data_IF_478582016985
#
_entry.id   IF_478582016985
#
_cell.length_a   1.000
_cell.length_b   1.000
_cell.length_c   1.000
_cell.angle_alpha   90.00
_cell.angle_beta   90.00
_cell.angle_gamma   90.00
#
_symmetry.space_group_name_H-M   'P 1'
#
loop_
_entity.id
_entity.type
_entity.pdbx_description
1 polymer ?
#
# COMPACT_ATOMS: atom_id res chain seq x y z
N UNK A 1 83.29 4.76 41.05
CA UNK A 1 82.25 4.23 40.94
C UNK A 1 80.83 4.71 40.08
N UNK A 2 80.12 3.26 39.79
CA UNK A 2 79.89 2.43 38.61
C UNK A 2 78.53 3.51 38.58
N UNK A 3 76.67 2.65 37.65
CA UNK A 3 76.53 1.60 36.59
C UNK A 3 76.52 2.30 35.62
N UNK A 4 75.98 1.69 34.39
CA UNK A 4 75.31 1.56 33.25
C UNK A 4 73.92 1.32 33.67
N UNK A 5 72.69 1.21 33.04
CA UNK A 5 71.61 0.50 32.43
C UNK A 5 71.46 0.45 31.01
N UNK A 6 71.27 -0.79 30.80
CA UNK A 6 70.41 -1.08 29.53
C UNK A 6 68.97 -0.63 29.51
N UNK A 7 68.39 0.33 28.69
CA UNK A 7 66.98 -0.19 28.06
C UNK A 7 66.92 -0.77 27.16
N UNK A 8 65.94 -2.07 27.57
CA UNK A 8 65.16 -3.24 26.87
C UNK A 8 64.45 -3.01 25.75
N UNK A 9 64.52 -3.42 25.15
CA UNK A 9 63.25 -3.98 23.55
C UNK A 9 61.84 -4.62 24.83
N UNK A 10 60.94 -3.53 24.67
CA UNK A 10 59.31 -5.06 24.66
C UNK A 10 58.86 -5.54 23.48
N UNK A 11 58.87 -6.30 23.27
CA UNK A 11 57.73 -7.55 22.81
C UNK A 11 56.63 -7.05 22.25
N UNK A 12 56.23 -7.21 21.30
CA UNK A 12 54.96 -7.80 20.80
C UNK A 12 54.15 -6.99 21.31
N UNK A 13 53.22 -6.58 20.78
CA UNK A 13 51.47 -6.28 21.13
C UNK A 13 51.01 -5.99 19.68
N UNK A 14 50.66 -7.32 18.90
CA UNK A 14 49.66 -7.44 17.85
C UNK A 14 48.45 -6.23 18.19
N UNK A 15 48.67 -5.21 18.23
CA UNK A 15 46.87 -4.93 18.30
C UNK A 15 45.99 -5.66 17.31
N UNK A 16 45.26 -6.18 17.90
CA UNK A 16 44.14 -6.84 16.99
C UNK A 16 43.20 -5.53 16.64
N UNK A 17 43.26 -5.40 15.62
CA UNK A 17 41.65 -4.57 15.09
C UNK A 17 40.82 -5.21 15.73
N UNK A 18 39.90 -4.98 16.25
CA UNK A 18 38.26 -6.00 16.16
C UNK A 18 38.21 -6.73 14.70
N UNK A 19 38.55 -7.35 14.36
CA UNK A 19 37.40 -8.56 13.72
C UNK A 19 36.19 -8.01 13.19
N UNK A 20 35.77 -7.30 12.51
CA UNK A 20 34.36 -6.70 11.73
C UNK A 20 33.74 -7.95 11.66
N UNK A 21 32.91 -8.22 12.91
CA UNK A 21 31.96 -9.62 13.05
C UNK A 21 31.16 -9.82 11.68
N UNK A 22 30.99 -10.54 10.75
CA UNK A 22 30.61 -10.63 9.38
C UNK A 22 29.34 -10.50 10.12
N UNK A 23 28.07 -9.69 9.56
CA UNK A 23 26.54 -10.06 10.18
C UNK A 23 26.17 -11.55 10.09
N UNK A 24 25.39 -11.75 11.55
CA UNK A 24 25.69 -13.12 11.85
C UNK A 24 23.91 -13.39 10.81
N UNK A 25 24.66 -14.55 9.71
CA UNK A 25 23.68 -14.59 8.28
C UNK A 25 22.50 -15.47 8.83
N UNK A 26 22.58 -16.21 10.26
CA UNK A 26 21.66 -16.88 10.91
C UNK A 26 20.75 -16.21 11.71
N UNK A 27 21.15 -14.86 12.15
CA UNK A 27 20.09 -13.92 12.62
C UNK A 27 19.54 -13.05 11.55
N UNK A 28 20.32 -12.68 10.14
CA UNK A 28 19.02 -12.35 9.55
C UNK A 28 18.07 -13.18 9.04
N UNK A 29 18.51 -14.37 8.69
CA UNK A 29 16.99 -15.04 8.24
C UNK A 29 16.00 -15.08 9.18
N UNK A 30 16.26 -15.92 10.52
CA UNK A 30 15.34 -15.62 11.41
C UNK A 30 14.37 -14.96 11.45
N UNK A 31 15.16 -13.39 11.61
CA UNK A 31 14.74 -11.94 11.63
C UNK A 31 13.69 -12.08 10.75
N UNK A 32 14.19 -12.20 9.13
CA UNK A 32 13.39 -11.55 8.16
C UNK A 32 11.67 -12.63 7.70
N UNK A 33 12.05 -13.36 8.32
CA UNK A 33 10.83 -14.87 8.40
C UNK A 33 9.70 -13.89 9.46
N UNK A 34 9.99 -13.84 11.03
CA UNK A 34 9.83 -12.91 11.88
C UNK A 34 8.77 -12.22 11.58
N UNK A 35 9.77 -11.48 11.04
CA UNK A 35 8.86 -9.55 10.18
C UNK A 35 7.55 -10.48 9.41
N UNK A 36 7.81 -11.06 8.26
CA UNK A 36 7.55 -11.50 7.42
C UNK A 36 5.94 -12.12 7.80
N UNK A 37 6.34 -12.83 8.70
CA UNK A 37 5.06 -13.86 9.93
C UNK A 37 3.97 -12.96 10.73
N UNK A 38 4.69 -11.87 10.73
CA UNK A 38 3.55 -10.22 11.42
C UNK A 38 2.66 -10.29 9.71
N UNK A 39 2.47 -10.35 9.21
CA UNK A 39 2.76 -9.72 7.56
C UNK A 39 1.36 -10.68 7.29
N UNK A 40 1.78 -11.67 7.22
CA UNK A 40 0.78 -13.37 6.65
C UNK A 40 -0.43 -13.47 7.21
N UNK A 41 -0.60 -13.03 8.41
CA UNK A 41 -2.39 -13.19 8.94
C UNK A 41 -3.34 -11.75 8.02
N UNK A 42 -2.12 -11.20 7.26
CA UNK A 42 -3.39 -10.02 6.66
C UNK A 42 -2.76 -10.12 5.39
N UNK A 43 -2.47 -11.22 4.79
CA UNK A 43 -2.29 -11.86 3.50
C UNK A 43 -3.95 -12.23 2.75
N UNK A 44 -3.85 -10.77 1.59
CA UNK A 44 -4.79 -10.78 0.83
C UNK A 44 -4.50 -12.08 -0.39
N UNK A 45 -5.14 -12.55 -0.56
CA UNK A 45 -5.40 -13.94 -1.38
C UNK A 45 -6.52 -14.17 -1.71
N UNK A 46 -6.70 -14.62 -3.24
CA UNK A 46 -7.99 -15.80 -3.34
C UNK A 46 -7.95 -17.11 -2.67
N UNK A 47 -6.65 -17.49 -2.33
CA UNK A 47 -6.05 -18.58 -2.18
C UNK A 47 -6.13 -18.83 -0.41
N UNK A 48 -7.10 -19.30 0.73
CA UNK A 48 -6.49 -18.64 2.31
C UNK A 48 -5.50 -19.62 2.61
N UNK A 49 -4.77 -20.69 2.12
CA UNK A 49 -4.27 -21.78 2.22
C UNK A 49 -2.91 -20.82 2.99
N UNK A 50 -3.00 -21.69 4.59
CA UNK A 50 -1.66 -21.16 5.34
C UNK A 50 -0.79 -21.27 4.91
N UNK A 51 0.18 -20.53 4.30
CA UNK A 51 1.81 -20.77 3.62
C UNK A 51 2.53 -19.74 4.51
N UNK A 52 3.78 -21.04 4.70
CA UNK A 52 5.22 -20.52 5.39
C UNK A 52 5.89 -19.46 4.75
N UNK A 53 6.56 -18.68 5.43
CA UNK A 53 7.39 -17.44 5.52
C UNK A 53 8.50 -17.76 3.73
N UNK A 54 8.84 -18.96 3.86
CA UNK A 54 9.84 -19.22 2.44
C UNK A 54 9.16 -19.33 1.36
N UNK A 55 7.57 -19.45 1.52
CA UNK A 55 7.00 -19.63 0.30
C UNK A 55 7.17 -17.90 -0.54
N UNK A 56 7.45 -16.65 0.23
CA UNK A 56 7.73 -15.09 -0.21
C UNK A 56 8.94 -15.05 -0.56
N UNK A 57 9.88 -15.65 -1.25
CA UNK A 57 10.91 -15.13 -1.60
C UNK A 57 11.40 -13.75 -1.80
N UNK A 58 10.80 -13.33 -2.53
CA UNK A 58 11.13 -11.92 -2.83
C UNK A 58 11.29 -10.57 -1.48
N UNK A 59 9.90 -10.98 -0.63
CA UNK A 59 9.70 -9.95 0.63
C UNK A 59 11.01 -10.62 1.57
N UNK A 60 11.66 -11.58 1.62
CA UNK A 60 12.10 -12.29 2.18
C UNK A 60 13.81 -11.24 1.86
N UNK A 61 13.99 -11.17 0.49
CA UNK A 61 14.99 -11.18 0.20
C UNK A 61 14.82 -8.87 0.52
N UNK A 62 14.25 -8.91 -0.07
CA UNK A 62 13.68 -7.35 0.58
C UNK A 62 14.03 -7.21 1.84
N UNK A 63 12.91 -7.88 2.97
CA UNK A 63 13.50 -7.28 4.20
C UNK A 63 14.89 -7.90 4.91
N UNK A 64 15.46 -8.91 4.48
CA UNK A 64 16.65 -9.42 4.68
C UNK A 64 17.64 -8.03 3.96
N UNK A 65 17.71 -7.61 3.15
CA UNK A 65 18.01 -5.89 2.86
C UNK A 65 18.02 -5.21 3.77
N UNK A 66 16.87 -4.93 4.40
CA UNK A 66 17.18 -3.74 5.66
C UNK A 66 17.79 -4.41 6.72
N UNK A 67 17.38 -6.07 6.84
CA UNK A 67 18.18 -6.31 8.42
C UNK A 67 19.05 -6.17 8.03
N UNK A 68 20.27 -6.68 7.41
CA UNK A 68 21.61 -6.79 7.41
C UNK A 68 22.15 -5.42 7.17
N UNK A 69 21.75 -4.48 6.91
CA UNK A 69 22.05 -3.23 7.19
C UNK A 69 21.74 -2.29 8.11
N UNK A 70 20.47 -3.17 9.38
CA UNK A 70 20.28 -2.47 10.63
C UNK A 70 19.65 -0.96 10.19
N UNK A 71 19.02 -1.21 9.02
CA UNK A 71 17.90 -0.07 8.76
C UNK A 71 16.52 -0.56 9.03
N UNK A 72 15.61 0.73 9.07
CA UNK A 72 13.62 0.37 9.04
C UNK A 72 13.54 -0.79 7.89
N UNK A 73 12.87 -0.91 7.72
CA UNK A 73 12.21 -2.03 6.98
C UNK A 73 11.13 -0.84 6.36
N UNK A 74 10.87 -0.50 4.68
CA UNK A 74 10.49 0.43 4.01
C UNK A 74 9.78 -0.18 2.84
N UNK A 75 8.55 -0.37 3.79
CA UNK A 75 7.05 -0.45 2.52
C UNK A 75 6.64 0.48 1.71
N UNK A 76 6.51 0.14 0.54
CA UNK A 76 5.62 0.98 -0.36
C UNK A 76 4.11 0.28 -0.41
N UNK A 77 2.93 1.44 -0.62
CA UNK A 77 1.55 0.70 -0.15
C UNK A 77 0.84 1.51 -1.40
N UNK A 78 1.27 1.19 -2.83
CA UNK A 78 -0.46 2.08 -3.69
C UNK A 78 -1.65 2.35 -2.93
N UNK A 79 -2.10 3.18 -2.69
CA UNK A 79 -3.80 3.27 -2.31
C UNK A 79 -3.98 4.36 -1.83
N UNK A 80 -5.13 4.83 -1.10
CA UNK A 80 -5.45 5.77 -0.86
C UNK A 80 -5.48 7.11 -1.97
N UNK A 81 -6.36 6.66 -3.00
CA UNK A 81 -6.52 7.46 -4.05
C UNK A 81 -7.70 8.67 -3.76
N UNK A 82 -8.83 8.48 -3.50
CA UNK A 82 -9.49 9.31 -3.13
C UNK A 82 -10.97 8.16 -2.93
N UNK A 83 -11.85 8.55 -2.37
CA UNK A 83 -13.27 7.79 -2.17
C UNK A 83 -13.85 7.83 -3.81
N UNK A 84 -14.49 6.69 -3.70
CA UNK A 84 -15.26 6.49 -4.98
C UNK A 84 -16.21 7.17 -5.24
N UNK A 85 -16.83 7.49 -6.36
CA UNK A 85 -17.33 8.05 -7.29
C UNK A 85 -19.46 7.86 -6.68
N UNK A 86 -19.17 7.01 -6.41
CA UNK A 86 -20.60 6.16 -6.57
C UNK A 86 -20.98 6.82 -4.96
N UNK A 87 -21.97 7.36 -4.45
CA UNK A 87 -22.37 7.98 -3.09
C UNK A 87 -23.37 6.43 -2.66
N UNK A 88 -23.74 5.91 -3.21
CA UNK A 88 -23.83 4.14 -2.71
C UNK A 88 -22.98 3.53 -2.29
N UNK A 89 -21.69 3.60 -2.22
CA UNK A 89 -20.53 2.42 -2.12
C UNK A 89 -19.87 3.50 -0.90
N UNK A 90 -19.47 4.87 -0.67
CA UNK A 90 -19.32 5.57 0.52
C UNK A 90 -19.73 6.95 0.95
N UNK A 91 -19.35 7.31 2.24
CA UNK A 91 -20.51 8.48 3.13
C UNK A 91 -20.03 9.83 2.36
N UNK A 92 -19.13 10.23 2.01
CA UNK A 92 -18.68 11.56 1.32
C UNK A 92 -17.34 11.47 0.33
N UNK A 93 -16.59 12.10 -0.23
CA UNK A 93 -15.25 12.68 -0.67
C UNK A 93 -14.20 12.34 0.05
N UNK A 94 -14.57 12.47 1.50
CA UNK A 94 -13.48 12.74 2.06
C UNK A 94 -13.18 11.48 2.98
N UNK A 95 -11.68 10.98 3.46
CA UNK A 95 -11.25 9.87 4.54
C UNK A 95 -12.57 10.10 5.47
N UNK A 96 -13.18 8.69 5.78
CA UNK A 96 -14.21 8.58 6.90
C UNK A 96 -13.38 7.83 7.88
N UNK A 97 -13.99 6.66 9.07
CA UNK A 97 -13.36 5.72 9.62
C UNK A 97 -12.84 4.59 9.48
N UNK A 98 -13.24 4.24 8.11
CA UNK A 98 -12.62 3.45 7.49
C UNK A 98 -11.08 3.66 7.03
N UNK A 99 -10.67 4.48 6.60
CA UNK A 99 -9.55 5.38 6.52
C UNK A 99 -8.78 5.43 8.26
N UNK A 100 -9.64 6.04 8.90
CA UNK A 100 -8.30 6.71 10.03
C UNK A 100 -8.13 4.84 10.91
N UNK A 101 -9.08 3.57 10.69
CA UNK A 101 -8.80 2.46 11.24
C UNK A 101 -7.63 1.91 10.27
N UNK A 102 -7.83 2.35 9.08
CA UNK A 102 -6.49 1.23 8.00
C UNK A 102 -5.07 1.71 8.48
N UNK A 103 -5.22 3.25 8.78
CA UNK A 103 -4.20 3.96 8.88
C UNK A 103 -3.85 3.80 10.53
N UNK A 104 -4.25 3.32 11.56
CA UNK A 104 -4.20 2.64 12.35
C UNK A 104 -3.56 1.54 12.60
N UNK A 105 -4.50 0.32 11.63
CA UNK A 105 -3.65 -1.05 11.26
C UNK A 105 -2.23 -0.78 10.53
N UNK A 106 -1.89 0.06 10.00
CA UNK A 106 -0.31 0.29 9.44
C UNK A 106 0.42 0.56 10.40
N UNK A 107 0.15 1.80 10.81
CA UNK A 107 1.23 2.31 11.75
C UNK A 107 1.54 1.10 13.17
N UNK A 108 -0.13 0.69 13.65
CA UNK A 108 0.72 -0.32 14.52
C UNK A 108 1.80 -1.84 14.06
N UNK A 109 1.21 -2.13 12.81
CA UNK A 109 2.03 -3.30 11.43
C UNK A 109 3.72 -2.96 12.02
N UNK A 110 3.83 -1.49 11.84
CA UNK A 110 5.16 -1.02 12.27
C UNK A 110 5.83 -0.96 13.14
N UNK A 111 4.76 -0.97 14.43
CA UNK A 111 5.43 -1.13 15.85
C UNK A 111 5.45 -2.00 16.29
N UNK A 112 4.61 -3.59 15.42
CA UNK A 112 5.17 -4.86 15.66
C UNK A 112 6.36 -5.01 15.25
N UNK A 113 6.85 -4.47 13.99
CA UNK A 113 8.01 -5.10 12.98
C UNK A 113 8.92 -4.64 14.23
N UNK A 114 8.64 -3.59 15.10
CA UNK A 114 10.14 -2.32 15.46
C UNK A 114 10.38 -3.48 17.00
N UNK A 115 9.22 -4.37 17.64
CA UNK A 115 9.66 -5.02 18.74
C UNK A 115 10.36 -6.23 18.47
N UNK A 116 10.42 -6.84 17.33
CA UNK A 116 11.34 -7.62 16.96
C UNK A 116 12.43 -7.67 16.12
N UNK A 117 12.67 -6.43 15.07
CA UNK A 117 13.88 -5.41 14.44
C UNK A 117 13.64 -4.07 14.95
N UNK A 118 14.30 -3.97 15.90
CA UNK A 118 14.74 -2.54 16.54
C UNK A 118 14.48 -1.22 15.98
N UNK A 119 14.97 -1.21 14.50
CA UNK A 119 15.37 0.05 13.99
C UNK A 119 13.77 0.21 13.44
N UNK A 120 13.01 -0.27 13.46
CA UNK A 120 11.33 -0.65 13.22
C UNK A 120 11.07 -0.36 11.32
N UNK A 121 10.07 -0.24 11.25
CA UNK A 121 9.52 -0.09 10.20
C UNK A 121 8.81 0.92 9.55
N UNK A 122 8.43 1.32 8.32
CA UNK A 122 8.16 2.55 7.91
C UNK A 122 6.84 2.18 6.74
N UNK A 123 5.89 2.85 6.92
CA UNK A 123 4.79 2.78 5.59
C UNK A 123 5.29 4.04 4.72
N UNK A 124 5.13 3.80 3.48
CA UNK A 124 4.99 4.82 2.80
C UNK A 124 3.58 4.46 1.91
N UNK A 125 2.65 5.53 1.93
CA UNK A 125 1.67 5.45 1.41
C UNK A 125 1.68 5.94 0.30
N UNK A 126 1.42 5.43 -1.29
CA UNK A 126 1.80 5.95 -2.55
C UNK A 126 0.84 6.24 -3.23
N UNK A 127 -0.04 7.11 -2.60
CA UNK A 127 -1.52 7.77 -3.24
C UNK A 127 -1.29 8.20 -4.78
N UNK A 128 -2.76 7.41 -5.59
CA UNK A 128 -2.66 7.12 -6.84
C UNK A 128 -3.59 8.05 -7.21
N UNK A 129 -4.21 8.69 -6.26
CA UNK A 129 -5.44 9.75 -7.12
C UNK A 129 -4.99 10.54 -8.46
N UNK A 130 -4.43 11.51 -8.19
CA UNK A 130 -3.77 12.05 -9.65
C UNK A 130 -2.96 11.46 -10.85
N UNK A 131 -2.86 10.07 -10.64
CA UNK A 131 -2.15 9.22 -11.65
C UNK A 131 -3.70 8.65 -12.39
N UNK A 132 -4.85 8.43 -11.63
CA UNK A 132 -5.82 7.91 -11.77
C UNK A 132 -7.40 8.98 -12.39
N UNK A 133 -7.49 10.18 -11.38
CA UNK A 133 -8.56 11.20 -11.67
C UNK A 133 -9.57 10.83 -12.98
N UNK A 134 -8.95 11.33 -13.80
CA UNK A 134 -9.72 11.15 -15.14
C UNK A 134 -10.38 9.98 -15.98
N UNK A 135 -9.65 8.56 -15.46
CA UNK A 135 -10.05 7.92 -15.62
C UNK A 135 -11.04 6.70 -15.07
N UNK A 136 -11.25 7.81 -13.31
CA UNK A 136 -11.88 6.88 -12.52
C UNK A 136 -12.85 8.32 -12.33
N UNK A 137 -13.13 8.79 -12.81
CA UNK A 137 -14.44 10.47 -12.87
C UNK A 137 -14.55 10.89 -11.58
N UNK A 138 -12.91 11.01 -11.11
CA UNK A 138 -12.99 11.68 -9.56
C UNK A 138 -11.95 13.25 -9.79
N UNK A 139 -12.91 14.37 -9.72
CA UNK A 139 -12.25 15.77 -10.02
C UNK A 139 -11.04 15.65 -9.25
N UNK A 140 -10.08 16.26 -10.06
CA UNK A 140 -9.07 16.61 -8.97
C UNK A 140 -8.57 17.39 -7.43
N UNK A 141 -9.85 18.79 -7.39
CA UNK A 141 -10.00 18.78 -6.36
C UNK A 141 -10.36 18.31 -4.98
N UNK A 142 -10.97 17.39 -5.52
CA UNK A 142 -12.16 16.11 -4.10
C UNK A 142 -10.39 15.04 -4.22
N UNK A 143 -9.81 14.85 -4.56
CA UNK A 143 -8.53 14.00 -5.02
C UNK A 143 -7.57 14.57 -3.87
N UNK A 144 -7.52 15.95 -4.29
CA UNK A 144 -6.41 17.17 -3.69
C UNK A 144 -7.26 16.76 -2.03
N UNK A 145 -8.25 17.13 -2.00
CA UNK A 145 -8.94 17.41 -0.71
C UNK A 145 -8.71 15.82 0.46
N UNK A 146 -9.01 14.76 -0.18
CA UNK A 146 -9.03 13.56 0.29
C UNK A 146 -7.74 13.75 0.47
N UNK A 147 -6.37 13.55 -0.35
CA UNK A 147 -4.98 13.76 0.46
C UNK A 147 -4.72 14.45 1.15
N UNK A 148 -5.28 15.82 1.16
CA UNK A 148 -4.96 16.71 2.37
C UNK A 148 -5.47 16.29 3.76
N UNK A 149 -7.16 15.97 3.80
CA UNK A 149 -7.42 15.20 4.96
C UNK A 149 -6.82 13.56 5.12
N UNK A 150 -6.03 13.00 4.48
CA UNK A 150 -5.54 11.99 4.90
C UNK A 150 -3.75 12.66 5.52
N UNK A 151 -3.37 13.55 5.09
CA UNK A 151 -2.32 13.88 5.94
C UNK A 151 -2.49 14.45 7.29
N UNK A 152 -3.64 15.23 7.24
CA UNK A 152 -4.62 15.69 8.21
C UNK A 152 -4.68 14.25 9.30
N UNK A 153 -5.36 13.18 9.14
CA UNK A 153 -5.76 12.00 9.65
C UNK A 153 -3.72 11.06 10.91
N UNK A 154 -3.34 11.24 9.87
CA UNK A 154 -1.43 10.92 10.15
C UNK A 154 -1.46 11.85 11.39
N UNK A 155 -1.42 12.92 11.16
CA UNK A 155 -0.88 14.02 11.97
C UNK A 155 -1.61 14.21 13.49
N UNK A 156 -2.80 14.35 13.22
CA UNK A 156 -4.05 14.63 13.98
C UNK A 156 -4.24 12.75 15.16
N UNK A 157 -3.28 11.61 14.66
CA UNK A 157 -3.62 10.50 15.00
C UNK A 157 -1.92 10.24 16.05
N UNK A 158 -1.15 10.70 15.59
CA UNK A 158 0.54 11.08 15.90
C UNK A 158 0.97 9.25 15.41
N UNK A 159 0.32 9.21 13.81
CA UNK A 159 0.94 8.03 13.23
C UNK A 159 2.59 8.16 12.51
N UNK A 160 3.13 8.10 13.72
CA UNK A 160 4.77 8.11 13.01
C UNK A 160 5.29 7.40 12.67
N UNK A 161 4.53 6.28 12.03
CA UNK A 161 5.42 5.22 11.28
C UNK A 161 4.63 5.67 10.04
N UNK A 162 4.05 6.53 8.77
CA UNK A 162 3.78 6.67 7.87
C UNK A 162 3.79 8.05 7.34
N UNK A 163 4.08 8.06 5.94
CA UNK A 163 4.18 9.22 5.14
C UNK A 163 3.51 8.98 3.76
N UNK A 164 3.05 9.58 3.21
CA UNK A 164 2.47 9.80 2.02
C UNK A 164 3.16 10.01 0.70
N UNK A 165 3.05 9.41 0.01
CA UNK A 165 4.11 10.22 -1.25
C UNK A 165 2.62 9.79 -2.80
N UNK A 166 3.15 11.06 -3.35
CA UNK A 166 2.04 11.34 -4.23
C UNK A 166 2.52 12.17 -5.55
N UNK A 167 2.12 13.00 -6.51
CA UNK A 167 2.55 13.12 -7.83
C UNK A 167 3.04 14.52 -7.91
N UNK A 168 2.75 15.35 -6.32
CA UNK A 168 2.78 16.89 -5.90
C UNK A 168 4.23 16.59 -5.48
N UNK A 169 4.58 15.11 -4.61
CA UNK A 169 6.09 15.15 -4.42
C UNK A 169 7.23 15.24 -5.34
N UNK A 170 6.42 14.71 -6.33
CA UNK A 170 7.62 14.70 -7.73
C UNK A 170 7.62 15.42 -8.71
N UNK A 171 6.42 16.14 -8.78
CA UNK A 171 6.50 16.98 -10.27
C UNK A 171 5.56 18.25 -10.20
N UNK A 172 5.97 18.60 -8.21
CA UNK A 172 5.43 19.91 -7.72
C UNK A 172 4.14 20.66 -8.07
N UNK A 173 4.24 22.03 -8.28
CA UNK A 173 3.06 22.63 -8.51
C UNK A 173 2.46 22.47 -10.06
N UNK A 174 2.93 21.57 -11.01
CA UNK A 174 2.75 20.96 -12.36
C UNK A 174 1.15 21.06 -12.76
N UNK A 175 -0.04 21.54 -13.22
CA UNK A 175 -1.15 21.08 -13.41
C UNK A 175 -1.27 19.41 -13.30
N UNK A 176 -2.46 19.09 -12.73
CA UNK A 176 -3.00 17.82 -12.90
C UNK A 176 -2.65 17.08 -13.98
N UNK A 177 -3.15 17.14 -15.24
CA UNK A 177 -2.87 16.80 -16.54
C UNK A 177 -1.91 16.92 -17.49
N UNK A 178 -0.78 17.83 -16.73
CA UNK A 178 0.24 17.58 -17.25
C UNK A 178 1.45 16.89 -16.71
N UNK A 179 1.07 16.35 -14.81
CA UNK A 179 1.25 15.19 -14.16
C UNK A 179 1.35 13.77 -14.94
N UNK A 180 0.21 13.67 -15.36
CA UNK A 180 -0.10 12.44 -15.62
C UNK A 180 0.18 12.23 -17.16
N UNK A 181 0.20 13.32 -18.17
CA UNK A 181 0.90 12.85 -19.53
C UNK A 181 2.58 12.74 -19.13
N UNK A 182 3.22 13.40 -18.20
CA UNK A 182 4.80 13.05 -18.39
C UNK A 182 5.14 11.83 -17.62
N UNK A 183 4.35 11.37 -16.52
CA UNK A 183 4.03 9.68 -16.37
C UNK A 183 3.95 8.65 -16.93
N UNK A 184 2.73 9.14 -17.99
CA UNK A 184 2.03 8.30 -18.77
C UNK A 184 3.42 8.01 -19.83
N UNK A 185 4.09 9.02 -20.32
CA UNK A 185 4.78 9.14 -21.40
C UNK A 185 6.30 8.63 -21.00
N UNK A 186 6.82 8.40 -19.98
CA UNK A 186 8.25 7.94 -19.34
C UNK A 186 7.96 6.40 -19.08
N UNK A 187 6.28 5.95 -18.99
CA UNK A 187 7.02 4.64 -17.28
C UNK A 187 5.75 3.86 -18.16
N UNK A 188 4.54 4.25 -19.22
CA UNK A 188 3.08 3.67 -19.43
C UNK A 188 3.84 2.12 -20.87
N UNK A 189 3.65 1.08 -20.41
CA UNK A 189 3.47 0.68 -21.85
C UNK A 189 2.28 0.82 -22.85
N UNK A 190 2.97 0.47 -24.13
CA UNK A 190 2.18 0.76 -25.17
C UNK A 190 0.46 0.12 -24.94
N UNK A 191 -0.45 0.60 -25.61
CA UNK A 191 -1.68 0.15 -25.36
C UNK A 191 -1.89 -1.34 -26.41
N UNK A 192 -1.09 -1.09 -27.26
CA UNK A 192 -0.94 -2.17 -27.92
C UNK A 192 0.16 -3.30 -27.35
N UNK A 193 1.00 -3.31 -26.53
CA UNK A 193 1.48 -4.70 -25.53
C UNK A 193 0.24 -4.58 -24.86
N UNK A 194 0.11 -4.42 -23.98
CA UNK A 194 -1.03 -3.98 -23.15
C UNK A 194 -1.93 -4.88 -23.70
N UNK A 195 -2.38 -5.06 -25.00
CA UNK A 195 -3.53 -5.85 -25.48
C UNK A 195 -3.47 -7.06 -25.61
N UNK A 196 -1.88 -7.34 -26.02
CA UNK A 196 -1.27 -8.44 -26.60
C UNK A 196 -1.21 -9.27 -25.06
N UNK A 197 -0.52 -8.20 -24.32
CA UNK A 197 -0.39 -9.03 -22.60
C UNK A 197 -1.34 -10.02 -22.30
N UNK A 198 -3.49 -9.13 -22.51
CA UNK A 198 -4.15 -9.38 -21.95
C UNK A 198 -5.32 -10.40 -22.88
N UNK A 199 -4.57 -11.01 -24.14
CA UNK A 199 -4.96 -11.86 -24.96
C UNK A 199 -3.77 -13.06 -24.53
N UNK A 200 -3.05 -13.11 -23.80
CA UNK A 200 -1.73 -13.80 -23.88
C UNK A 200 -1.52 -14.75 -22.01
N UNK A 201 -1.59 -13.40 -21.21
CA UNK A 201 -1.85 -14.33 -19.88
C UNK A 201 -2.55 -13.99 -19.11
N UNK A 202 -3.41 -14.94 -18.43
CA UNK A 202 -4.12 -15.14 -17.74
C UNK A 202 -4.59 -13.75 -16.28
N UNK A 203 -3.17 -13.96 -15.83
CA UNK A 203 -3.18 -13.08 -14.50
C UNK A 203 -3.36 -11.67 -15.29
N UNK A 204 -2.77 -11.12 -16.55
CA UNK A 204 -3.52 -10.04 -17.00
C UNK A 204 -4.92 -9.78 -17.27
N UNK A 205 -5.47 -10.67 -17.92
CA UNK A 205 -6.82 -11.10 -18.13
C UNK A 205 -7.37 -11.11 -17.24
N UNK A 206 -7.20 -11.31 -15.97
CA UNK A 206 -8.04 -11.72 -14.51
C UNK A 206 -7.87 -10.03 -14.00
N UNK A 207 -6.96 -9.15 -14.07
CA UNK A 207 -6.72 -7.71 -13.41
C UNK A 207 -7.56 -7.31 -14.81
N UNK A 208 -7.55 -7.29 -15.71
CA UNK A 208 -8.56 -6.56 -16.51
C UNK A 208 -9.57 -6.40 -16.74
N UNK A 209 -10.35 -7.40 -16.16
CA UNK A 209 -11.70 -7.81 -16.03
C UNK A 209 -11.95 -7.52 -14.71
N UNK A 210 -10.68 -7.42 -13.66
CA UNK A 210 -11.05 -6.85 -12.09
C UNK A 210 -11.56 -5.45 -11.95
N UNK A 211 -10.65 -4.47 -13.07
CA UNK A 211 -10.67 -3.50 -13.03
C UNK A 211 -11.63 -2.83 -13.93
N UNK A 212 -12.15 -3.41 -15.09
CA UNK A 212 -13.74 -3.40 -15.35
C UNK A 212 -14.80 -3.39 -14.78
N UNK A 213 -14.80 -4.53 -14.04
CA UNK A 213 -15.98 -4.71 -13.32
C UNK A 213 -16.08 -3.32 -11.93
N UNK A 214 -14.67 -3.24 -11.23
CA UNK A 214 -14.20 -1.98 -10.39
C UNK A 214 -15.10 -1.09 -11.50
N UNK A 215 -14.59 -0.64 -12.71
CA UNK A 215 -15.10 0.98 -13.14
C UNK A 215 -16.54 0.86 -13.51
N UNK A 216 -16.92 -0.06 -13.51
CA UNK A 216 -18.97 -0.32 -13.64
C UNK A 216 -19.56 -0.33 -12.38
N UNK A 217 -19.08 -0.70 -11.17
CA UNK A 217 -19.47 -0.26 -9.99
C UNK A 217 -18.80 0.66 -9.52
N UNK A 218 -18.54 1.79 -10.04
CA UNK A 218 -18.24 2.83 -9.84
C UNK A 218 -18.50 3.89 -10.62
N UNK A 219 -19.51 3.75 -11.31
CA UNK A 219 -20.29 4.57 -12.26
C UNK A 219 -21.92 4.04 -11.84
N UNK A 220 -22.27 5.25 -10.75
CA UNK A 220 -23.63 5.14 -10.65
C UNK A 220 -24.49 5.44 -11.73
N UNK A 221 -24.18 7.24 -12.43
CA UNK A 221 -24.95 7.99 -13.15
C UNK A 221 -25.53 8.02 -14.13
N UNK A 222 -24.90 6.90 -14.69
CA UNK A 222 -24.77 6.36 -16.24
C UNK A 222 -25.92 5.90 -17.00
N UNK A 223 -26.58 6.83 -18.00
CA UNK A 223 -27.81 7.34 -18.62
C UNK A 223 -27.77 6.11 -19.57
N UNK A 224 -27.07 5.34 -20.18
CA UNK A 224 -27.08 4.68 -21.25
C UNK A 224 -27.57 2.97 -20.91
N UNK A 225 -27.26 2.22 -22.03
CA UNK A 225 -27.35 0.65 -21.55
C UNK A 225 -26.31 0.51 -20.82
N UNK A 226 -26.73 -0.93 -20.32
CA UNK A 226 -25.67 -1.64 -19.61
C UNK A 226 -24.54 -1.98 -20.13
N UNK A 227 -24.35 -2.61 -21.13
CA UNK A 227 -23.93 -2.90 -22.29
C UNK A 227 -22.93 -1.52 -22.59
N UNK A 228 -23.65 -0.30 -23.05
CA UNK A 228 -22.98 0.71 -23.16
C UNK A 228 -21.48 0.78 -22.20
N UNK A 229 -22.23 1.23 -20.94
CA UNK A 229 -21.51 0.97 -20.22
C UNK A 229 -20.51 -0.05 -19.70
N UNK A 230 -20.67 -1.21 -20.08
CA UNK A 230 -19.55 -2.03 -19.85
C UNK A 230 -18.25 -1.67 -21.01
N UNK A 231 -18.74 -1.63 -22.02
CA UNK A 231 -18.06 -1.35 -22.95
C UNK A 231 -17.02 0.06 -23.05
N UNK A 232 -17.56 1.11 -22.48
CA UNK A 232 -16.86 2.40 -21.82
C UNK A 232 -16.22 1.92 -20.86
N UNK A 233 -16.33 1.00 -19.62
CA UNK A 233 -15.47 0.61 -19.00
C UNK A 233 -13.97 -0.38 -19.30
N UNK A 234 -14.76 -0.99 -20.00
CA UNK A 234 -13.36 -2.17 -21.07
C UNK A 234 -12.03 -1.04 -21.57
N UNK A 235 -12.79 -0.28 -22.37
CA UNK A 235 -11.69 0.57 -23.08
C UNK A 235 -11.04 1.68 -21.85
N UNK A 236 -11.46 2.83 -21.13
CA UNK A 236 -10.66 2.66 -19.51
C UNK A 236 -10.13 1.68 -19.13
N UNK A 237 -10.06 1.02 -18.98
CA UNK A 237 -9.52 0.26 -17.96
C UNK A 237 -8.19 -0.62 -18.82
N UNK A 238 -7.81 -0.12 -19.90
CA UNK A 238 -6.40 -0.60 -20.27
C UNK A 238 -5.80 0.63 -20.00
N UNK A 239 -6.01 2.05 -20.08
CA UNK A 239 -5.47 3.18 -19.35
C UNK A 239 -5.55 2.91 -17.88
N UNK A 240 -6.35 2.62 -17.39
CA UNK A 240 -6.03 2.44 -15.68
C UNK A 240 -4.84 1.22 -15.94
N UNK A 241 -4.87 0.45 -16.21
CA UNK A 241 -3.23 -0.61 -16.07
C UNK A 241 -2.36 -0.47 -16.19
N UNK A 242 -2.23 0.45 -17.78
CA UNK A 242 -1.19 1.46 -18.27
C UNK A 242 -0.55 2.35 -17.36
N UNK A 243 -1.58 3.10 -16.34
CA UNK A 243 -1.02 4.19 -15.42
C UNK A 243 -0.69 3.68 -13.83
N UNK A 244 -1.48 2.50 -13.84
CA UNK A 244 -0.56 1.44 -12.43
C UNK A 244 0.39 1.30 -12.36
N UNK A 245 1.01 0.39 -13.90
CA UNK A 245 2.40 -0.23 -13.84
C UNK A 245 3.10 1.28 -13.89
N UNK A 246 2.63 2.40 -15.13
CA UNK A 246 3.59 3.55 -14.77
C UNK A 246 4.16 3.89 -13.46
N UNK A 247 2.57 4.41 -12.70
CA UNK A 247 2.91 4.56 -11.20
C UNK A 247 3.62 3.63 -9.83
N UNK A 248 3.58 2.21 -10.49
CA UNK A 248 4.50 1.10 -10.22
C UNK A 248 6.03 1.08 -10.16
N UNK A 249 6.65 1.99 -11.62
CA UNK A 249 7.33 2.06 -12.05
C UNK A 249 8.45 3.07 -11.02
N UNK A 250 7.93 4.07 -11.30
CA UNK A 250 7.81 5.49 -10.76
C UNK A 250 7.93 4.90 -9.40
N UNK A 251 7.40 4.15 -8.51
CA UNK A 251 7.43 4.14 -7.05
C UNK A 251 9.02 3.49 -7.01
N UNK A 252 8.92 2.33 -7.63
CA UNK A 252 9.86 1.37 -7.68
C UNK A 252 11.43 2.43 -7.66
N UNK A 253 11.54 3.41 -8.62
CA UNK A 253 12.34 4.48 -8.98
C UNK A 253 12.84 5.38 -7.42
N UNK A 254 11.93 5.95 -6.99
CA UNK A 254 12.01 6.69 -6.22
C UNK A 254 12.23 5.90 -4.69
N UNK A 255 11.65 4.48 -4.71
CA UNK A 255 12.09 4.15 -3.32
C UNK A 255 12.47 2.51 -3.64
N UNK A 256 13.86 2.36 -4.28
CA UNK A 256 14.22 1.18 -4.78
C UNK A 256 14.81 0.26 -3.43
N UNK A 257 14.30 -0.74 -3.83
CA UNK A 257 14.52 -2.35 -2.66
C UNK A 257 13.43 -2.55 -1.52
N UNK A 258 12.73 -1.19 -1.58
CA UNK A 258 11.53 -1.49 -0.48
C UNK A 258 10.46 -2.35 -0.99
N UNK A 259 10.18 -3.01 0.17
CA UNK A 259 8.85 -4.27 0.33
C UNK A 259 7.62 -3.86 -0.23
N UNK A 260 7.13 -4.09 -1.39
CA UNK A 260 5.87 -3.59 -2.53
C UNK A 260 4.44 -4.00 -1.73
N UNK A 261 3.86 -3.58 -1.21
CA UNK A 261 2.43 -3.41 -0.98
C UNK A 261 1.67 -3.63 -1.48
N UNK A 262 0.80 -4.27 -1.72
CA UNK A 262 -0.42 -3.99 -3.02
C UNK A 262 -1.79 -4.26 -2.00
N UNK A 263 -2.72 -3.25 -2.34
CA UNK A 263 -4.30 -3.38 -2.07
C UNK A 263 -4.91 -4.40 -2.56
N UNK A 264 -4.57 -5.08 -3.87
CA UNK A 264 -5.46 -6.11 -4.64
C UNK A 264 -4.93 -7.62 -3.99
N UNK A 265 -5.17 -8.63 -4.45
CA UNK A 265 -5.05 -10.20 -4.48
C UNK A 265 -4.05 -10.10 -4.86
N UNK A 266 -2.85 -10.94 -4.24
CA UNK A 266 -1.24 -11.03 -5.24
C UNK A 266 -1.01 -12.83 -4.87
N UNK A 267 -0.87 -13.44 -6.02
CA UNK A 267 -0.26 -14.75 -6.19
C UNK A 267 0.93 -15.07 -5.19
N UNK A 268 0.98 -16.42 -4.48
CA UNK A 268 2.26 -16.50 -3.59
C UNK A 268 3.52 -16.67 -4.70
N UNK A 269 4.51 -15.91 -4.40
CA UNK A 269 6.23 -15.91 -5.28
C UNK A 269 5.49 -14.97 -6.06
N UNK A 270 4.62 -14.07 -5.86
CA UNK A 270 4.64 -12.29 -6.54
C UNK A 270 5.76 -11.24 -5.83
N UNK A 271 6.31 -10.77 -6.77
CA UNK A 271 7.16 -9.26 -6.17
C UNK A 271 5.91 -8.35 -5.45
N UNK A 272 4.93 -8.09 -5.67
CA UNK A 272 3.82 -7.77 -4.48
C UNK A 272 3.20 -8.21 -3.35
N UNK A 273 3.28 -7.95 -2.49
CA UNK A 273 2.57 -8.52 -1.23
C UNK A 273 0.88 -7.91 -1.20
N UNK A 274 -0.02 -8.75 -1.12
CA UNK A 274 -1.14 -8.29 -1.20
C UNK A 274 -1.36 -8.29 0.40
N UNK A 275 -1.93 -7.22 0.84
CA UNK A 275 -1.98 -6.82 2.11
C UNK A 275 -3.78 -6.58 2.53
N UNK A 276 -4.61 -7.02 3.30
CA UNK A 276 -5.73 -6.71 3.57
C UNK A 276 -5.73 -5.47 4.85
N UNK A 277 -6.10 -4.32 5.04
CA UNK A 277 -6.36 -3.64 5.52
C UNK A 277 -7.09 -3.27 6.84
N UNK A 278 -8.39 -3.97 6.88
CA UNK A 278 -9.49 -3.99 7.40
C UNK A 278 -10.43 -5.78 7.34
N UNK A 279 -11.19 -6.03 7.94
CA UNK A 279 -11.77 -7.19 8.11
C UNK A 279 -13.02 -6.67 6.56
N UNK A 280 -13.26 -7.47 6.08
CA UNK A 280 -14.32 -7.07 4.59
C UNK A 280 -14.74 -8.94 3.88
N UNK A 281 -15.98 -8.91 3.77
CA UNK A 281 -16.75 -9.89 3.37
C UNK A 281 -16.11 -10.18 1.56
N UNK A 282 -15.99 -8.89 0.97
CA UNK A 282 -15.26 -9.16 -0.33
C UNK A 282 -13.32 -8.71 -0.10
N UNK A 283 -12.67 -9.38 -0.74
CA UNK A 283 -11.46 -9.42 -0.76
C UNK A 283 -10.91 -8.42 -1.78
N UNK A 284 -11.67 -7.91 -2.72
CA UNK A 284 -11.29 -6.39 -3.50
C UNK A 284 -12.12 -5.16 -2.37
N UNK A 285 -12.62 -5.22 -1.50
CA UNK A 285 -12.77 -4.29 -0.57
C UNK A 285 -11.97 -3.65 -0.15
N UNK A 286 -11.88 -2.09 -0.45
CA UNK A 286 -10.63 -0.96 0.07
C UNK A 286 -11.74 0.07 1.04
N UNK A 287 -11.10 0.90 2.02
CA UNK A 287 -11.86 1.55 2.58
C UNK A 287 -12.53 2.89 2.03
N UNK A 288 -11.62 3.69 1.04
CA UNK A 288 -12.42 4.43 -0.20
C UNK A 288 -13.32 3.69 -1.16
N UNK A 289 -13.58 2.26 -0.79
CA UNK A 289 -15.13 2.19 -1.80
C UNK A 289 -16.03 1.34 -0.78
N UNK A 290 -16.08 2.06 0.64
CA UNK A 290 -17.12 1.32 0.94
C UNK A 290 -17.05 2.46 2.55
N UNK A 291 -18.04 1.74 3.49
CA UNK A 291 -18.15 2.64 4.81
C UNK A 291 -17.70 1.66 5.72
N UNK A 292 -17.40 1.81 7.09
CA UNK A 292 -17.06 0.79 8.31
C UNK A 292 -18.50 1.00 8.30
N UNK A 293 -18.42 -0.32 9.22
CA UNK A 293 -20.23 -0.61 10.65
C UNK A 293 -19.07 -1.43 11.70
N UNK A 294 -19.26 -0.65 12.89
CA UNK A 294 -18.87 -0.88 13.85
C UNK A 294 -19.76 -2.28 14.68
N UNK A 295 -19.57 -3.49 14.79
CA UNK A 295 -20.48 -4.21 15.25
C UNK A 295 -20.76 -4.62 16.47
N UNK A 296 -21.68 -5.42 16.89
CA UNK A 296 -21.93 -5.39 18.48
C UNK A 296 -21.13 -6.50 19.10
N UNK A 297 -19.77 -7.14 18.65
CA UNK A 297 -19.09 -8.07 19.46
C UNK A 297 -17.92 -7.16 19.02
N UNK A 298 -17.83 -6.12 19.02
CA UNK A 298 -16.77 -4.90 18.83
C UNK A 298 -15.68 -4.90 17.46
N UNK A 299 -16.43 -5.60 16.40
CA UNK A 299 -15.42 -5.90 15.87
C UNK A 299 -15.55 -4.77 14.61
N UNK A 300 -14.62 -4.58 13.67
CA UNK A 300 -15.27 -3.59 12.33
C UNK A 300 -14.96 -4.62 11.44
N UNK A 301 -16.04 -3.86 10.17
CA UNK A 301 -16.17 -4.63 9.05
C UNK A 301 -16.37 -3.82 8.12
N UNK A 302 -15.86 -3.77 6.66
CA UNK A 302 -15.75 -2.38 5.23
C UNK A 302 -16.71 -3.28 4.42
N UNK A 303 -17.88 -2.41 4.31
CA UNK A 303 -18.85 -2.70 3.48
C UNK A 303 -19.48 -1.91 2.60
N UNK A 304 -20.07 -1.81 1.48
CA UNK A 304 -21.13 -0.58 0.99
C UNK A 304 -21.91 -0.01 1.50
N UNK A 305 -21.58 1.38 1.89
CA UNK A 305 -22.83 2.33 2.72
C UNK A 305 -23.83 2.07 2.45
N UNK A 306 -24.81 1.87 0.81
CA UNK A 306 -26.22 0.91 1.01
C UNK A 306 -26.12 -0.38 2.05
N UNK A 307 -25.45 -0.97 2.06
CA UNK A 307 -25.53 -2.14 3.19
C UNK A 307 -25.27 -1.60 4.23
N UNK A 308 -24.28 -1.06 4.95
CA UNK A 308 -23.95 -0.71 6.10
C UNK A 308 -25.27 0.24 6.84
N UNK A 309 -25.96 0.68 5.79
CA UNK A 309 -27.27 1.99 6.15
C UNK A 309 -28.74 0.99 6.80
N UNK A 310 -28.43 -0.63 6.36
CA UNK A 310 -29.71 -1.34 6.13
C UNK A 310 -29.28 -2.16 7.85
N UNK A 311 -28.04 -2.00 7.96
CA UNK A 311 -27.58 -2.50 9.00
C UNK A 311 -27.31 -1.78 10.55
N UNK A 312 -27.20 -0.75 10.28
CA UNK A 312 -26.62 0.13 11.68
C UNK A 312 -27.26 1.63 11.53
N UNK A 313 -26.72 2.82 12.74
CA UNK A 313 -27.02 3.90 12.61
C UNK A 313 -26.23 4.57 12.35
N UNK A 314 -26.14 5.61 11.42
CA UNK A 314 -24.91 6.65 10.82
C UNK A 314 -24.55 7.62 12.33
N UNK A 315 -23.28 7.46 12.47
CA UNK A 315 -22.78 7.68 13.49
C UNK A 315 -22.17 9.38 12.68
N UNK A 316 -21.88 10.72 13.23
CA UNK A 316 -21.31 11.35 12.75
C UNK A 316 -19.68 11.90 14.02
N UNK A 317 -18.63 12.56 13.88
CA UNK A 317 -17.80 12.71 14.00
C UNK A 317 -17.47 14.31 13.77
N UNK A 318 -17.14 15.04 14.41
CA UNK A 318 -16.88 16.54 13.72
C UNK A 318 -17.79 17.00 13.11
N UNK A 319 -19.10 16.82 13.15
CA UNK A 319 -19.75 17.47 12.26
C UNK A 319 -20.53 16.77 10.91
N UNK A 320 -19.58 15.37 10.86
CA UNK A 320 -18.99 15.02 9.42
C UNK A 320 -19.56 13.14 9.82
N UNK A 321 -20.68 12.59 8.74
CA UNK A 321 -20.90 11.17 8.23
C UNK A 321 -19.17 10.83 8.95
N UNK A 322 -19.34 9.53 9.71
CA UNK A 322 -17.90 8.80 10.06
C UNK A 322 -18.03 7.27 9.72
N UNK A 323 -19.03 6.61 10.06
CA UNK A 323 -19.34 4.90 10.03
C UNK A 323 -21.13 4.45 10.62
N UNK A 324 -20.85 3.36 10.37
CA UNK A 324 -22.64 3.46 11.26
C UNK A 324 -21.95 2.13 12.47
N UNK A 325 -23.08 2.39 13.75
CA UNK A 325 -23.18 1.26 14.38
C UNK A 325 -24.06 0.12 14.41
N UNK A 326 -23.61 -1.19 14.51
CA UNK A 326 -24.93 -2.15 14.07
C UNK A 326 -25.54 -1.54 15.47
N UNK A 327 -26.74 -2.04 15.21
CA UNK A 327 -28.01 -2.05 15.92
C UNK A 327 -28.16 -3.17 16.43
#
# INVERSE_FOLDING_TARGET
MPPCPRRAYPHGGTHLMPLTTAPDTRSTSGMSAAILDLLLPYHRTTDPTPTAAESFAHQLRQIGGFVRAGEPVVLTLPGFPCKSPNPAKVLGHLPDQGERLSLGFLNTLCEEIERVHPPGARVIICSDGHVFGDLIRVPDDHIDAYANELRRLIRELALHRLSVFDLRDILGDLPHHTKRAQVHERYAPTLEALRAEVRSEDHTLALYRGITRFLVDDTADFTGTRSALQRACRTRAYGVIQRSRAWGDLIAEHHPGSVRLSIHPQPIGAAKFGIRLLDAADVWTTPWHSAALHRTDGTWTLMPRARAERLGRLVHRDGRPSHYEQG
#
